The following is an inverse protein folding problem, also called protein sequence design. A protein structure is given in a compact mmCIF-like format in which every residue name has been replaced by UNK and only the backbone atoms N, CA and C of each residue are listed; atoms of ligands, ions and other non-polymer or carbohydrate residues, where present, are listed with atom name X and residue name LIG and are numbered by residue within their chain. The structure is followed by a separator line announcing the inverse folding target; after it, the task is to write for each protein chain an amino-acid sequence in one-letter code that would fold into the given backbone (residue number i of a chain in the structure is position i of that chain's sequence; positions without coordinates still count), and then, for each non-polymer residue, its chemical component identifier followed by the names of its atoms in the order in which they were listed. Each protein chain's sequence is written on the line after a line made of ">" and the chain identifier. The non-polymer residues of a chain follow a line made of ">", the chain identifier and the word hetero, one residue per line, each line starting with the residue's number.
data_IF_585573143352
#
_entry.id   IF_585573143352
#
_cell.length_a   1.000
_cell.length_b   1.000
_cell.length_c   1.000
_cell.angle_alpha   90.00
_cell.angle_beta   90.00
_cell.angle_gamma   90.00
#
_symmetry.space_group_name_H-M   'P 1'
#
loop_
_entity.id
_entity.type
_entity.pdbx_description
1 polymer ?
#
# COMPACT_ATOMS: atom_id res chain seq x y z
N UNK A 1 21.70 -15.69 15.46
CA UNK A 1 19.86 -15.62 14.54
C UNK A 1 18.96 -16.29 15.84
N UNK A 2 18.71 -15.40 16.45
CA UNK A 2 17.25 -15.42 17.62
C UNK A 2 16.12 -15.93 16.71
N UNK A 3 15.59 -17.31 16.99
CA UNK A 3 14.56 -17.70 16.48
C UNK A 3 13.51 -16.65 16.67
N UNK A 4 13.06 -16.05 15.64
CA UNK A 4 11.56 -15.15 16.12
C UNK A 4 10.23 -15.76 16.81
N UNK A 5 10.47 -16.73 17.90
CA UNK A 5 8.91 -17.48 18.55
C UNK A 5 8.42 -16.46 19.53
N UNK A 6 7.24 -15.93 18.64
CA UNK A 6 6.07 -15.02 19.63
C UNK A 6 6.11 -13.84 19.49
N UNK A 7 6.91 -13.06 18.61
CA UNK A 7 6.52 -11.62 18.12
C UNK A 7 4.86 -11.55 17.34
N UNK A 8 4.02 -10.74 17.56
CA UNK A 8 2.74 -10.27 17.35
C UNK A 8 2.98 -9.58 16.57
N UNK A 9 3.22 -9.48 15.49
CA UNK A 9 3.34 -8.72 14.10
C UNK A 9 2.02 -8.55 13.44
N UNK A 10 1.32 -7.53 12.94
CA UNK A 10 0.03 -7.17 12.03
C UNK A 10 1.15 -6.58 11.06
N UNK A 11 0.63 -7.23 9.81
CA UNK A 11 1.09 -6.33 8.80
C UNK A 11 0.26 -5.91 7.91
N UNK A 12 0.00 -4.63 7.25
CA UNK A 12 -1.07 -4.34 6.39
C UNK A 12 -0.48 -3.60 5.09
N UNK A 13 -1.06 -4.47 4.16
CA UNK A 13 -0.82 -3.88 2.50
C UNK A 13 -1.95 -2.95 2.49
N UNK A 14 -1.53 -1.30 2.54
CA UNK A 14 -2.86 -0.07 1.61
C UNK A 14 -3.47 -0.14 0.93
N UNK A 15 -3.65 -0.85 0.12
CA UNK A 15 -3.68 -1.06 -1.93
C UNK A 15 -4.79 -2.27 -1.53
N UNK A 16 -5.17 -2.75 -0.35
CA UNK A 16 -6.09 -3.50 0.32
C UNK A 16 -6.74 -2.78 0.87
N UNK A 17 -6.62 -1.74 1.22
CA UNK A 17 -7.12 -1.18 1.91
C UNK A 17 -9.45 -1.56 1.53
N UNK A 18 -10.54 -1.81 2.63
CA UNK A 18 -11.72 -2.31 1.77
C UNK A 18 -12.53 -0.58 1.15
N UNK A 19 -12.07 0.53 1.93
CA UNK A 19 -12.18 1.98 1.60
C UNK A 19 -11.21 2.71 0.83
N UNK A 20 -10.83 3.15 -0.09
CA UNK A 20 -10.11 3.65 -0.41
C UNK A 20 -9.87 5.63 -0.25
N UNK A 21 -11.65 5.73 0.02
CA UNK A 21 -11.70 7.00 -0.23
C UNK A 21 -11.28 7.98 -1.17
N UNK A 22 -10.59 9.04 -1.18
CA UNK A 22 -9.79 9.60 -2.40
C UNK A 22 -8.43 9.01 -2.37
N UNK A 23 -7.67 8.13 -1.96
CA UNK A 23 -6.79 7.23 -2.08
C UNK A 23 -6.67 6.40 -3.29
N UNK A 24 -5.63 6.85 -4.39
CA UNK A 24 -5.75 5.55 -5.80
C UNK A 24 -4.21 4.82 -5.39
N UNK A 25 -4.37 3.69 -5.88
CA UNK A 25 -3.90 3.04 -6.60
C UNK A 25 -2.86 3.06 -7.10
N UNK A 26 -1.33 3.26 -6.98
CA UNK A 26 -0.31 3.54 -7.92
C UNK A 26 0.65 2.30 -7.69
N UNK A 27 1.36 2.77 -8.95
CA UNK A 27 2.51 1.18 -9.40
C UNK A 27 3.84 1.94 -9.91
N UNK A 28 3.49 3.30 -9.76
CA UNK A 28 4.63 4.14 -10.61
C UNK A 28 6.82 3.67 -10.26
N UNK A 29 6.23 3.11 -8.51
CA UNK A 29 7.61 2.80 -7.85
C UNK A 29 7.83 1.10 -7.99
N UNK A 30 6.93 0.21 -8.22
CA UNK A 30 6.61 -1.23 -7.73
C UNK A 30 7.94 -2.21 -8.14
N UNK A 31 8.33 -1.17 -8.67
CA UNK A 31 10.30 -1.53 -8.78
C UNK A 31 10.82 -1.52 -8.00
N UNK A 32 10.65 -0.68 -6.89
CA UNK A 32 11.23 -0.44 -5.61
C UNK A 32 10.59 -0.84 -4.66
N UNK A 33 9.07 -1.02 -4.24
CA UNK A 33 8.14 -1.42 -2.95
C UNK A 33 7.92 -2.65 -3.41
N UNK A 34 7.60 -3.61 -4.90
CA UNK A 34 7.64 -5.02 -5.05
C UNK A 34 5.90 -5.32 -5.20
N UNK A 35 4.89 -3.99 -5.24
CA UNK A 35 3.60 -4.21 -5.01
C UNK A 35 2.94 -2.27 -5.21
N UNK A 36 1.92 -2.32 -5.71
CA UNK A 36 1.31 -1.12 -5.99
C UNK A 36 0.99 -0.58 -4.36
N UNK A 37 1.10 0.51 -3.97
CA UNK A 37 0.87 1.39 -2.76
C UNK A 37 -0.23 2.57 -3.39
N UNK A 38 -0.76 2.93 -1.66
CA UNK A 38 -1.54 3.80 -1.96
C UNK A 38 -1.27 5.67 -2.34
N UNK A 39 -1.61 6.10 -2.53
CA UNK A 39 -1.24 7.74 -3.15
C UNK A 39 -2.23 8.36 -3.17
N UNK A 40 -2.45 9.48 -2.13
CA UNK A 40 -3.29 10.88 -2.13
C UNK A 40 -2.82 11.98 -2.97
N UNK A 41 -3.62 12.31 -3.91
CA UNK A 41 -3.48 13.23 -5.28
C UNK A 41 -4.76 14.09 -5.12
N UNK A 42 -4.64 15.07 -4.38
CA UNK A 42 -5.98 15.73 -4.42
C UNK A 42 -6.06 17.15 -4.48
N UNK A 43 -4.81 17.30 -5.33
CA UNK A 43 -4.37 18.67 -6.22
C UNK A 43 -4.02 20.31 -4.69
N UNK A 44 -3.89 19.68 -4.07
CA UNK A 44 -3.66 20.74 -2.86
C UNK A 44 -4.59 20.62 -1.82
N UNK A 45 -5.54 20.18 -1.81
CA UNK A 45 -6.67 19.27 -0.65
C UNK A 45 -6.80 17.97 -0.59
N UNK A 46 -7.22 18.08 0.94
CA UNK A 46 -6.55 17.01 1.26
C UNK A 46 -8.03 15.93 0.74
N UNK A 47 -7.32 14.34 0.16
CA UNK A 47 -8.39 13.66 0.53
C UNK A 47 -9.57 12.63 1.50
N UNK A 48 -10.81 12.13 0.75
CA UNK A 48 -10.79 11.61 2.23
C UNK A 48 -9.96 10.15 2.75
N UNK A 49 -10.23 10.00 3.76
CA UNK A 49 -9.74 9.13 4.12
C UNK A 49 -9.81 7.90 3.38
N UNK A 50 -8.82 6.64 3.94
CA UNK A 50 -9.01 5.32 3.38
C UNK A 50 -9.10 4.82 4.66
N UNK A 51 -9.65 3.55 4.74
CA UNK A 51 -10.45 2.56 5.65
C UNK A 51 -10.20 1.81 5.72
N UNK A 52 -9.91 0.76 6.56
CA UNK A 52 -10.27 -0.74 6.53
C UNK A 52 -10.46 -1.26 8.14
N UNK A 53 -10.69 -2.33 8.44
CA UNK A 53 -11.31 -3.03 9.47
C UNK A 53 -9.97 -4.12 9.65
N UNK A 54 -9.27 -4.01 10.70
CA UNK A 54 -8.23 -4.53 10.71
C UNK A 54 -8.40 -5.38 11.99
N UNK A 55 -7.66 -6.56 12.13
CA UNK A 55 -7.74 -7.73 13.12
C UNK A 55 -6.13 -7.45 14.01
N UNK A 56 -6.43 -7.63 15.60
CA UNK A 56 -5.09 -7.90 16.07
C UNK A 56 -5.25 -9.07 16.36
N UNK A 57 -4.47 -9.63 16.84
CA UNK A 57 -3.99 -10.99 17.97
C UNK A 57 -4.18 -10.78 18.93
N UNK A 58 -3.98 -9.78 19.49
CA UNK A 58 -4.10 -9.26 20.69
C UNK A 58 -4.41 -8.14 21.11
N UNK A 59 -4.98 -7.91 22.49
CA UNK A 59 -4.65 -6.08 23.05
C UNK A 59 -3.53 -5.83 23.61
N UNK A 60 -3.41 -4.58 23.94
CA UNK A 60 -2.10 -3.94 24.42
C UNK A 60 -1.63 -2.56 23.76
N UNK A 61 0.13 -2.70 23.84
CA UNK A 61 0.38 -1.31 23.25
C UNK A 61 1.44 -2.23 21.85
N UNK A 62 1.22 -1.00 20.89
CA UNK A 62 1.46 -1.86 19.62
C UNK A 62 2.82 -0.47 19.43
N UNK A 63 3.57 -1.09 19.10
CA UNK A 63 4.61 -0.21 18.12
C UNK A 63 4.20 -0.06 16.62
N UNK A 64 4.06 1.13 15.90
CA UNK A 64 3.89 1.75 14.38
C UNK A 64 4.64 1.95 13.75
N UNK A 65 5.14 1.70 12.07
CA UNK A 65 5.89 1.77 11.46
C UNK A 65 5.10 1.86 9.93
N UNK A 66 5.46 3.01 8.98
CA UNK A 66 4.84 3.09 7.90
C UNK A 66 6.03 3.26 6.92
N UNK A 67 5.60 2.71 5.78
CA UNK A 67 6.73 2.36 4.48
C UNK A 67 6.31 3.70 3.90
N UNK A 68 7.26 4.51 3.71
CA UNK A 68 6.87 5.60 2.91
C UNK A 68 8.06 6.58 1.76
N UNK A 69 7.90 7.58 1.44
CA UNK A 69 8.74 8.39 0.82
C UNK A 69 8.39 10.04 0.93
N UNK A 70 9.72 10.55 1.32
CA UNK A 70 9.37 11.86 0.98
C UNK A 70 10.30 12.62 -0.24
N UNK A 71 9.08 12.98 -1.61
CA UNK A 71 9.42 13.59 -2.64
C UNK A 71 10.30 14.74 -2.69
N UNK A 72 10.85 15.10 -1.52
CA UNK A 72 11.03 16.72 -1.88
C UNK A 72 12.60 16.41 -0.93
N UNK A 73 13.70 16.06 -1.59
CA UNK A 73 15.05 15.93 -0.81
C UNK A 73 15.29 17.04 0.23
N UNK A 74 14.94 17.85 0.56
CA UNK A 74 15.09 18.79 1.54
C UNK A 74 14.22 18.79 2.68
N UNK A 75 13.40 18.10 2.84
CA UNK A 75 12.56 17.48 4.22
C UNK A 75 11.36 18.47 4.34
N UNK A 76 10.34 18.15 4.56
CA UNK A 76 9.26 18.96 4.90
C UNK A 76 8.16 19.21 3.88
N UNK A 77 8.54 18.15 2.38
CA UNK A 77 7.55 17.69 1.71
C UNK A 77 6.07 17.67 1.79
N UNK A 78 5.56 18.15 0.85
CA UNK A 78 3.61 17.87 0.91
C UNK A 78 2.78 16.72 0.64
N UNK A 79 3.80 15.92 1.02
CA UNK A 79 2.82 14.39 1.10
C UNK A 79 3.00 13.95 2.05
N UNK A 80 2.31 14.71 2.91
CA UNK A 80 1.74 14.20 4.77
C UNK A 80 1.22 13.32 4.86
N UNK A 81 0.61 12.59 5.35
CA UNK A 81 -0.88 11.81 6.24
C UNK A 81 -0.08 11.62 7.51
N UNK A 82 -1.53 11.33 8.11
CA UNK A 82 -1.64 10.18 9.58
C UNK A 82 -1.93 9.15 9.58
N UNK A 83 -1.80 7.97 10.95
CA UNK A 83 -2.08 6.77 11.02
C UNK A 83 -3.45 7.46 12.09
N UNK A 84 -4.68 6.93 11.94
CA UNK A 84 -5.45 6.46 13.09
C UNK A 84 -6.39 5.46 13.24
N UNK A 85 -6.67 4.82 14.57
CA UNK A 85 -6.64 3.71 14.81
C UNK A 85 -7.93 3.73 15.42
N UNK A 86 -9.24 3.73 15.67
CA UNK A 86 -10.51 4.25 16.09
C UNK A 86 -10.57 5.58 16.03
N UNK A 87 -10.23 6.29 15.22
CA UNK A 87 -10.30 7.69 15.55
C UNK A 87 -9.20 8.31 16.45
N UNK A 88 -8.65 7.70 16.93
CA UNK A 88 -7.20 8.01 17.66
C UNK A 88 -5.75 8.16 17.14
N UNK A 89 -5.80 9.24 16.54
CA UNK A 89 -4.33 9.60 15.46
C UNK A 89 -3.43 9.26 16.62
N UNK A 90 -1.88 8.83 15.31
CA UNK A 90 -1.03 8.28 16.08
C UNK A 90 -0.12 10.03 15.78
N UNK A 91 0.89 10.21 17.01
CA UNK A 91 1.29 11.05 17.46
C UNK A 91 2.49 11.58 16.47
N UNK A 92 2.27 11.71 14.78
CA UNK A 92 3.22 11.68 13.73
C UNK A 92 2.47 11.85 12.60
N UNK A 93 3.49 12.91 12.25
CA UNK A 93 3.08 13.00 10.81
C UNK A 93 4.26 12.26 9.66
N UNK A 94 3.37 11.09 8.74
CA UNK A 94 4.52 10.42 7.73
C UNK A 94 4.80 10.96 6.66
N UNK A 95 6.02 10.68 5.44
CA UNK A 95 5.76 11.13 4.53
C UNK A 95 6.52 12.63 4.18
N UNK A 96 7.50 12.74 5.39
CA UNK A 96 8.35 14.28 4.81
C UNK A 96 9.12 14.43 5.86
N UNK A 97 10.01 13.34 5.93
CA UNK A 97 11.07 13.37 7.03
C UNK A 97 13.11 13.93 6.26
N UNK A 98 12.69 14.15 4.77
CA UNK A 98 13.43 14.81 3.89
C UNK A 98 14.12 13.32 3.50
N UNK A 99 13.75 12.14 3.57
CA UNK A 99 14.15 11.24 3.14
C UNK A 99 13.44 10.86 1.54
N UNK A 100 14.52 10.95 0.95
CA UNK A 100 13.66 9.93 -1.04
C UNK A 100 14.00 9.30 -1.41
N UNK A 101 13.86 8.46 -0.67
CA UNK A 101 13.98 6.92 -0.97
C UNK A 101 12.43 6.18 -0.04
N UNK A 102 12.18 5.13 -0.39
CA UNK A 102 10.84 4.25 0.07
C UNK A 102 12.26 3.51 1.77
N UNK A 103 11.48 3.96 2.53
CA UNK A 103 11.68 2.94 4.19
C UNK A 103 11.32 3.16 4.98
N UNK A 104 11.19 3.04 5.96
CA UNK A 104 10.71 2.69 7.32
C UNK A 104 10.35 4.68 8.26
N UNK A 105 9.29 4.34 8.41
CA UNK A 105 9.14 6.08 9.30
C UNK A 105 8.35 5.08 10.73
N UNK A 106 9.07 5.59 11.99
CA UNK A 106 8.40 5.37 13.18
C UNK A 106 7.62 6.21 13.60
N UNK A 107 6.37 5.50 13.56
CA UNK A 107 5.25 6.48 14.29
C UNK A 107 4.82 6.60 15.71
N UNK A 108 5.30 6.09 16.77
CA UNK A 108 5.67 5.39 18.09
C UNK A 108 4.74 4.82 18.45
N UNK A 109 4.23 5.02 19.32
CA UNK A 109 2.88 3.52 19.86
C UNK A 109 1.74 4.06 20.23
N UNK A 110 0.94 2.79 19.85
CA UNK A 110 -0.95 2.96 19.97
C UNK A 110 -0.77 2.23 20.61
N UNK A 111 -2.42 2.14 21.37
CA UNK A 111 -2.98 1.03 22.14
C UNK A 111 -3.79 0.45 21.90
N UNK A 112 -4.23 -0.98 21.46
CA UNK A 112 -4.75 -1.49 21.29
C UNK A 112 -5.90 -2.24 21.85
N UNK A 113 -7.03 -1.69 21.98
CA UNK A 113 -8.02 -1.95 23.14
C UNK A 113 -9.16 -3.11 22.84
N UNK A 114 -9.27 -3.40 21.63
CA UNK A 114 -9.93 -4.71 20.76
C UNK A 114 -9.37 -5.16 19.71
N UNK A 115 -10.17 -6.51 19.74
CA UNK A 115 -9.41 -7.58 18.91
C UNK A 115 -9.88 -7.12 16.93
N UNK A 116 -10.64 -6.25 16.97
CA UNK A 116 -11.03 -5.90 15.62
C UNK A 116 -11.05 -4.56 15.92
N UNK A 117 -10.36 -3.33 15.06
CA UNK A 117 -10.98 -2.45 15.15
C UNK A 117 -10.76 -1.20 13.92
N UNK A 118 -10.95 0.02 13.61
CA UNK A 118 -10.64 0.69 12.13
C UNK A 118 -9.63 1.43 12.02
N UNK A 119 -8.75 0.90 11.48
CA UNK A 119 -7.61 1.65 10.38
C UNK A 119 -7.83 2.66 9.65
N UNK A 120 -7.41 3.78 10.13
CA UNK A 120 -7.64 5.05 9.10
C UNK A 120 -6.07 5.41 8.50
N UNK A 121 -6.31 5.60 7.10
CA UNK A 121 -5.31 6.68 6.39
C UNK A 121 -5.90 8.36 6.29
N UNK A 122 -5.09 9.46 6.40
CA UNK A 122 -5.67 10.36 6.97
C UNK A 122 -4.48 11.33 5.54
N UNK A 123 -4.96 11.94 4.86
CA UNK A 123 -3.99 12.60 3.73
C UNK A 123 -4.24 14.30 4.61
N UNK A 124 -3.25 15.12 4.48
CA UNK A 124 -2.62 16.13 5.31
C UNK A 124 -3.23 17.14 4.33
N UNK A 125 -2.37 16.93 3.28
CA UNK A 125 -2.12 18.19 2.37
C UNK A 125 -2.68 17.81 0.98
N UNK A 126 -3.28 17.00 0.79
CA UNK A 126 -3.83 16.74 -0.79
C UNK A 126 -2.75 16.87 -2.08
N UNK A 127 -1.34 16.34 -1.41
CA UNK A 127 -0.15 16.23 -2.63
C UNK A 127 0.70 15.11 -1.96
N UNK A 128 0.56 14.05 -3.18
CA UNK A 128 1.38 12.48 -3.32
C UNK A 128 1.60 12.16 -1.88
N UNK A 129 0.97 12.12 -0.89
CA UNK A 129 1.31 11.12 0.22
C UNK A 129 1.42 9.74 -0.21
N UNK A 130 2.50 9.07 -0.12
CA UNK A 130 2.65 7.64 -0.23
C UNK A 130 3.06 6.74 0.94
N UNK A 131 2.01 5.40 0.90
CA UNK A 131 1.74 4.71 2.05
C UNK A 131 1.66 3.19 1.44
N UNK A 132 3.04 2.67 1.28
CA UNK A 132 3.04 0.98 0.69
C UNK A 132 3.05 -0.07 1.61
N UNK A 133 3.25 0.08 3.31
CA UNK A 133 3.06 -1.07 3.58
C UNK A 133 2.59 -0.37 5.57
N UNK A 134 2.17 -1.06 6.12
CA UNK A 134 2.31 -0.35 7.60
C UNK A 134 2.49 -1.79 8.80
N UNK A 135 3.43 -1.81 9.45
CA UNK A 135 3.72 -2.65 10.61
C UNK A 135 3.04 -2.14 12.00
N UNK A 136 2.51 -2.83 12.61
CA UNK A 136 2.41 -2.77 13.95
C UNK A 136 2.88 -4.44 14.52
N UNK A 137 3.96 -3.95 15.93
CA UNK A 137 4.50 -5.25 16.86
C UNK A 137 4.31 -4.59 17.82
N UNK A 138 4.32 -6.11 18.91
CA UNK A 138 4.23 -5.54 20.35
C UNK A 138 5.96 -4.87 20.61
N UNK A 139 6.96 -5.47 19.76
CA UNK A 139 7.89 -5.22 20.52
C UNK A 139 8.68 -4.08 19.08
N UNK A 140 9.36 -3.19 19.75
CA UNK A 140 10.04 -2.51 18.47
C UNK A 140 11.25 -3.04 18.16
N UNK A 141 11.12 -3.30 16.99
CA UNK A 141 12.13 -4.10 15.65
C UNK A 141 12.54 -3.12 14.63
N UNK A 142 13.74 -3.96 14.02
CA UNK A 142 13.89 -3.54 12.79
C UNK A 142 13.66 -4.18 11.67
N UNK A 143 12.79 -2.83 11.10
CA UNK A 143 12.02 -3.56 9.84
C UNK A 143 13.08 -4.05 8.52
N UNK A 144 12.71 -5.05 7.88
CA UNK A 144 13.87 -5.07 6.75
C UNK A 144 13.32 -3.79 5.50
N UNK A 145 14.48 -3.65 4.71
CA UNK A 145 14.62 -2.40 3.98
C UNK A 145 15.06 -2.92 2.34
N UNK A 146 15.53 -4.42 1.86
CA UNK A 146 15.28 -5.43 0.77
C UNK A 146 14.68 -5.38 0.49
N UNK A 147 13.69 -5.71 -0.69
CA UNK A 147 12.54 -6.35 -1.01
C UNK A 147 12.51 -7.55 -1.28
N UNK A 148 13.15 -8.62 -0.95
CA UNK A 148 13.57 -9.81 -0.89
C UNK A 148 13.11 -10.44 0.56
N UNK A 149 13.78 -9.52 1.34
CA UNK A 149 12.32 -9.61 2.57
C UNK A 149 11.74 -9.19 3.56
N UNK A 150 11.16 -8.15 2.37
CA UNK A 150 9.92 -7.56 2.56
C UNK A 150 8.66 -8.50 1.99
N UNK A 151 9.26 -8.80 1.14
CA UNK A 151 8.13 -10.05 0.52
C UNK A 151 8.19 -11.41 1.30
N UNK A 152 9.30 -11.16 2.08
CA UNK A 152 8.80 -12.38 2.62
C UNK A 152 7.99 -12.37 3.77
N UNK A 153 8.08 -10.89 4.57
CA UNK A 153 7.26 -10.42 5.67
C UNK A 153 5.83 -10.23 5.09
N UNK A 154 5.57 -9.91 3.63
CA UNK A 154 4.58 -9.83 3.58
C UNK A 154 4.09 -10.99 3.61
N UNK A 155 4.45 -11.94 2.66
CA UNK A 155 3.94 -13.62 2.76
C UNK A 155 3.37 -14.37 4.04
N UNK A 156 4.30 -13.81 5.02
CA UNK A 156 4.26 -14.76 6.28
C UNK A 156 3.26 -13.59 7.24
N UNK A 157 3.13 -12.70 7.20
CA UNK A 157 2.16 -11.84 8.27
C UNK A 157 1.14 -10.87 7.48
N UNK A 158 1.58 -10.57 6.28
CA UNK A 158 0.51 -9.74 4.89
C UNK A 158 -1.00 -10.76 5.45
N UNK A 159 -2.25 -10.21 5.26
CA UNK A 159 -3.16 -10.59 4.64
C UNK A 159 -3.71 -10.68 3.28
N UNK A 160 -2.63 -12.08 3.09
CA UNK A 160 -2.99 -12.66 1.57
C UNK A 160 -4.35 -12.79 1.78
N UNK A 161 -5.39 -12.51 0.81
CA UNK A 161 -6.75 -13.14 0.77
C UNK A 161 -6.43 -14.86 0.56
N UNK A 162 -6.38 -15.56 1.13
CA UNK A 162 -6.14 -17.23 1.16
C UNK A 162 -7.06 -17.63 0.05
N UNK A 163 -8.62 -16.66 -0.15
CA UNK A 163 -9.35 -17.10 -0.78
C UNK A 163 -9.66 -16.36 -2.44
N UNK A 164 -8.13 -15.47 -2.53
CA UNK A 164 -7.53 -15.72 -3.80
C UNK A 164 -7.08 -16.88 -4.80
N UNK A 165 -7.83 -17.32 -5.34
CA UNK A 165 -7.61 -18.80 -6.05
C UNK A 165 -6.28 -17.73 -7.38
N UNK A 166 -5.73 -18.43 -7.09
CA UNK A 166 -4.08 -17.98 -8.31
C UNK A 166 -4.58 -18.98 -9.01
N UNK A 167 -5.33 -18.77 -10.42
CA UNK A 167 -4.85 -19.41 -11.91
C UNK A 167 -4.19 -18.95 -12.52
N UNK A 168 -3.28 -19.69 -12.65
CA UNK A 168 -1.98 -20.19 -13.43
C UNK A 168 -2.59 -20.61 -14.61
N UNK A 169 -2.81 -19.35 -15.47
CA UNK A 169 -2.82 -19.77 -17.35
C UNK A 169 -1.58 -19.17 -18.11
N UNK A 170 -1.68 -20.10 -18.90
CA UNK A 170 -0.87 -19.73 -20.15
C UNK A 170 -1.35 -19.03 -21.69
N UNK A 171 -0.83 -17.87 -22.18
CA UNK A 171 -0.93 -16.86 -23.12
C UNK A 171 -0.23 -16.24 -23.84
N UNK A 172 -0.33 -16.60 -24.87
CA UNK A 172 0.77 -16.29 -26.07
C UNK A 172 1.45 -14.54 -25.56
N UNK A 173 0.21 -13.13 -25.24
CA UNK A 173 0.11 -12.51 -25.38
C UNK A 173 -0.79 -11.98 -24.20
N UNK A 174 0.02 -11.19 -22.90
CA UNK A 174 -1.33 -10.48 -21.99
C UNK A 174 -0.93 -8.71 -22.34
N UNK A 175 -2.01 -8.43 -22.52
CA UNK A 175 -2.04 -7.38 -22.52
C UNK A 175 -2.51 -6.53 -21.29
N UNK A 176 -1.39 -5.12 -20.50
CA UNK A 176 -2.06 -4.92 -19.31
C UNK A 176 -2.49 -3.36 -19.73
N UNK A 177 -3.92 -3.15 -19.56
CA UNK A 177 -4.18 -1.79 -20.01
C UNK A 177 -5.16 -1.69 -21.23
N UNK A 178 -6.39 -0.65 -21.01
CA UNK A 178 -7.00 -0.40 -21.97
C UNK A 178 -7.18 0.56 -23.00
N UNK A 179 -5.69 1.82 -22.66
CA UNK A 179 -5.73 2.24 -23.84
C UNK A 179 -5.96 2.38 -25.21
N UNK A 180 -5.10 3.15 -26.14
CA UNK A 180 -5.33 2.63 -27.34
C UNK A 180 -4.64 1.76 -27.69
N UNK A 181 -3.35 1.86 -27.85
CA UNK A 181 -2.35 1.34 -27.83
C UNK A 181 -2.60 -0.57 -27.29
N UNK A 182 -3.00 -0.60 -26.36
CA UNK A 182 -3.39 -1.73 -25.39
C UNK A 182 -4.73 -2.96 -26.79
N UNK A 183 -5.63 -1.77 -26.81
CA UNK A 183 -6.65 -1.84 -27.43
C UNK A 183 -5.87 -3.13 -28.89
N UNK A 184 -5.16 -2.04 -29.59
CA UNK A 184 -4.47 -2.26 -30.67
C UNK A 184 -3.81 -3.30 -30.72
N UNK A 185 -2.89 -3.56 -30.22
CA UNK A 185 -2.00 -4.60 -29.58
C UNK A 185 -3.15 -6.17 -29.59
N UNK A 186 -3.77 -6.10 -28.55
CA UNK A 186 -4.73 -6.82 -28.16
C UNK A 186 -5.67 -7.55 -29.77
N UNK A 187 -6.21 -6.64 -30.41
CA UNK A 187 -6.66 -6.48 -31.72
C UNK A 187 -6.08 -7.29 -32.47
N UNK A 188 -4.85 -6.56 -32.98
CA UNK A 188 -3.59 -6.99 -33.50
C UNK A 188 -3.26 -8.75 -33.38
N UNK A 189 -3.04 -9.22 -31.73
CA UNK A 189 -2.75 -10.70 -31.24
C UNK A 189 -3.71 -11.30 -31.94
N UNK A 190 -5.05 -11.03 -31.61
CA UNK A 190 -6.27 -11.93 -31.99
C UNK A 190 -6.22 -11.78 -33.38
N UNK A 191 -6.26 -11.38 -34.76
CA UNK A 191 -6.18 -11.33 -35.84
C UNK A 191 -4.58 -12.18 -36.47
N UNK A 192 -3.70 -12.05 -36.03
CA UNK A 192 -2.91 -13.47 -35.59
C UNK A 192 -2.99 -14.98 -35.66
N UNK A 193 -3.99 -14.92 -35.01
CA UNK A 193 -4.18 -16.16 -33.88
C UNK A 193 -4.14 -16.81 -32.49
N UNK A 194 -3.44 -15.46 -32.22
CA UNK A 194 -2.57 -15.61 -30.59
C UNK A 194 -3.43 -15.84 -29.76
N UNK A 195 -3.75 -16.59 -28.50
CA UNK A 195 -4.63 -16.82 -27.51
C UNK A 195 -3.74 -15.51 -26.11
N UNK A 196 -4.73 -14.61 -26.42
CA UNK A 196 -4.47 -13.38 -25.68
C UNK A 196 -5.57 -13.08 -24.12
N UNK A 197 -4.67 -12.54 -23.61
CA UNK A 197 -5.06 -11.61 -22.58
C UNK A 197 -5.32 -10.33 -22.31
N UNK A 198 -7.02 -9.66 -21.83
CA UNK A 198 -6.37 -8.06 -21.94
C UNK A 198 -7.02 -7.86 -20.07
N UNK A 199 -6.29 -6.99 -20.03
CA UNK A 199 -7.08 -6.60 -18.06
C UNK A 199 -6.92 -5.07 -18.77
N UNK A 200 -8.44 -4.56 -17.83
CA UNK A 200 -8.67 -3.57 -18.03
C UNK A 200 -9.53 -2.76 -17.00
N UNK A 201 -8.50 -1.85 -16.23
CA UNK A 201 -8.99 -1.13 -14.95
C UNK A 201 -10.23 0.03 -15.35
N UNK A 202 -11.45 -0.38 -14.97
CA UNK A 202 -12.51 0.70 -14.98
C UNK A 202 -12.63 1.91 -14.94
N UNK A 203 -11.27 2.89 -14.74
CA UNK A 203 -10.86 4.37 -14.65
C UNK A 203 -9.80 4.65 -16.05
N UNK A 204 -9.52 3.26 -16.85
CA UNK A 204 -8.78 4.08 -17.91
C UNK A 204 -10.04 4.45 -19.13
N UNK A 205 -11.17 4.10 -18.89
CA UNK A 205 -11.61 4.38 -20.27
C UNK A 205 -12.68 5.67 -19.92
N UNK A 206 -12.22 6.21 -18.66
CA UNK A 206 -13.32 7.76 -18.61
C UNK A 206 -12.45 8.66 -19.08
N UNK A 207 -10.93 8.50 -19.32
CA UNK A 207 -10.31 9.88 -19.33
C UNK A 207 -9.79 9.91 -21.00
N UNK A 208 -10.47 9.63 -21.54
CA UNK A 208 -9.55 9.94 -23.31
C UNK A 208 -10.57 9.71 -24.17
N UNK A 209 -12.48 10.22 -24.19
CA UNK A 209 -13.75 10.51 -24.82
C UNK A 209 -13.36 12.37 -24.92
#
# INVERSE_FOLDING_TARGET
>A
IIPLHGQSIVWVEPELFSNKGGWSIDAQFIDQVGTPYLLAHGLGEPVQNATMSLAFPETGLYHVWARTKDWIPEGGGPGKFMISLEGNTIDHIFGSDGVNRWHWEYGGTIRIDAPMIELSLQDITGFDARCDAICFSKEKIILPDDLQTIDEYRNKYGEIDKNIIYEKREFDLVVAGGGVAGICAAVQAARLGSVSYTHLRAHETRSNL
#
